data_IF_520517782231
#
_entry.id   IF_520517782231
#
_cell.length_a   1.000
_cell.length_b   1.000
_cell.length_c   1.000
_cell.angle_alpha   90.00
_cell.angle_beta   90.00
_cell.angle_gamma   90.00
#
_symmetry.space_group_name_H-M   'P 1'
#
loop_
_entity.id
_entity.type
_entity.pdbx_description
1 polymer ?
#
# COMPACT_ATOMS: atom_id res chain seq x y z
N UNK A 1 18.68 5.74 10.16
CA UNK A 1 20.03 4.56 9.71
C UNK A 1 20.27 5.32 8.31
N UNK A 2 21.69 4.90 7.83
CA UNK A 2 22.10 5.34 6.60
C UNK A 2 22.30 4.10 5.84
N UNK A 3 22.37 3.63 4.50
CA UNK A 3 21.84 2.87 3.30
C UNK A 3 23.15 1.88 4.13
N UNK A 4 24.39 2.11 4.18
CA UNK A 4 25.47 1.36 4.25
C UNK A 4 25.77 0.47 5.93
N UNK A 5 24.57 1.23 6.52
CA UNK A 5 24.67 1.06 8.43
C UNK A 5 23.29 -0.73 8.37
N UNK A 6 22.41 -0.24 7.68
CA UNK A 6 21.53 -1.21 7.36
C UNK A 6 22.01 -2.29 6.57
N UNK A 7 22.56 -2.09 5.41
CA UNK A 7 23.48 -3.70 4.39
C UNK A 7 24.70 -3.84 5.97
N UNK A 8 25.03 -3.29 6.83
CA UNK A 8 25.92 -4.17 7.59
C UNK A 8 25.34 -4.68 8.87
N UNK A 9 24.20 -4.52 8.83
CA UNK A 9 23.43 -4.83 10.60
C UNK A 9 22.66 -5.97 9.64
N UNK A 10 22.35 -6.28 8.41
CA UNK A 10 21.74 -6.84 7.78
C UNK A 10 22.71 -8.60 7.67
N UNK A 11 23.98 -8.15 7.68
CA UNK A 11 24.74 -9.17 7.18
C UNK A 11 25.44 -10.05 8.40
N UNK A 12 25.18 -9.11 9.60
CA UNK A 12 25.38 -9.46 10.84
C UNK A 12 24.55 -10.50 11.65
N UNK A 13 23.11 -10.33 11.48
CA UNK A 13 22.17 -11.00 12.06
C UNK A 13 21.64 -11.82 11.67
N UNK A 14 22.13 -12.43 10.06
CA UNK A 14 21.65 -13.51 9.40
C UNK A 14 22.30 -14.71 9.94
N UNK A 15 21.80 -15.58 10.40
CA UNK A 15 22.06 -17.15 11.09
C UNK A 15 22.41 -18.12 9.74
N UNK A 16 21.44 -17.18 8.51
CA UNK A 16 22.16 -18.27 7.04
C UNK A 16 23.56 -17.96 6.42
N UNK A 17 24.32 -18.49 6.03
CA UNK A 17 25.99 -19.09 5.93
C UNK A 17 26.68 -17.64 5.65
N UNK A 18 27.54 -17.32 6.67
CA UNK A 18 28.10 -15.88 6.30
C UNK A 18 28.67 -15.62 5.22
N UNK A 19 28.94 -16.27 3.69
CA UNK A 19 29.16 -16.47 2.58
C UNK A 19 28.30 -15.72 1.33
N UNK A 20 26.82 -16.38 2.20
CA UNK A 20 25.61 -15.82 1.24
C UNK A 20 25.59 -14.15 1.57
N UNK A 21 25.61 -13.76 2.52
CA UNK A 21 25.44 -12.26 2.97
C UNK A 21 25.82 -10.97 2.59
N UNK A 22 27.62 -12.00 2.97
CA UNK A 22 28.05 -11.08 2.35
C UNK A 22 28.60 -10.25 0.95
N UNK A 23 28.33 -11.94 -0.01
CA UNK A 23 28.05 -12.07 -1.09
C UNK A 23 27.18 -10.98 -2.10
N UNK A 24 26.07 -11.12 -1.04
CA UNK A 24 24.68 -9.78 -1.74
C UNK A 24 25.15 -8.63 -1.61
N UNK A 25 25.38 -8.49 -0.49
CA UNK A 25 26.01 -6.84 0.04
C UNK A 25 27.05 -6.13 -1.27
N UNK A 26 28.12 -7.35 -1.66
CA UNK A 26 29.09 -6.91 -2.26
C UNK A 26 28.21 -7.06 -3.66
N UNK A 27 27.61 -7.85 -4.13
CA UNK A 27 26.51 -8.04 -5.34
C UNK A 27 25.93 -6.80 -5.50
N UNK A 28 25.11 -5.93 -4.38
CA UNK A 28 24.61 -4.53 -4.40
C UNK A 28 25.25 -3.68 -4.40
N UNK A 29 26.00 -3.60 -3.76
CA UNK A 29 27.64 -2.30 -4.36
C UNK A 29 27.90 -2.35 -5.28
N UNK A 30 28.43 -3.66 -5.88
CA UNK A 30 29.11 -3.28 -7.45
C UNK A 30 28.02 -3.39 -8.56
N UNK A 31 26.41 -3.40 -8.36
CA UNK A 31 25.42 -3.49 -9.32
C UNK A 31 24.87 -2.52 -9.22
N UNK A 32 24.73 -1.79 -8.33
CA UNK A 32 23.95 -0.46 -7.74
C UNK A 32 23.39 0.16 -8.99
N UNK A 33 24.85 0.47 -9.80
CA UNK A 33 24.92 1.78 -10.57
C UNK A 33 24.22 0.94 -11.90
N UNK A 34 24.02 0.08 -12.09
CA UNK A 34 23.59 -0.83 -13.83
C UNK A 34 21.85 -0.04 -13.49
N UNK A 35 20.99 -0.08 -15.11
CA UNK A 35 20.23 0.47 -15.18
C UNK A 35 19.27 -0.89 -14.77
N UNK A 36 18.19 -0.20 -14.25
CA UNK A 36 16.85 -1.65 -13.72
C UNK A 36 17.05 -2.10 -14.76
N UNK A 37 16.43 -2.09 -16.39
CA UNK A 37 16.01 -2.63 -17.41
C UNK A 37 17.25 -3.82 -17.43
N UNK A 38 18.39 -3.45 -17.29
CA UNK A 38 19.55 -4.75 -17.30
C UNK A 38 19.59 -5.52 -16.29
N UNK A 39 19.74 -5.34 -14.59
CA UNK A 39 19.51 -6.01 -13.46
C UNK A 39 18.16 -6.57 -13.68
N UNK A 40 17.32 -6.38 -14.15
CA UNK A 40 15.65 -6.71 -14.47
C UNK A 40 16.04 -8.69 -14.90
N UNK A 41 17.15 -8.54 -15.58
CA UNK A 41 17.37 -9.87 -16.42
C UNK A 41 18.79 -10.79 -15.48
N UNK A 42 19.04 -9.86 -14.70
CA UNK A 42 20.40 -11.14 -13.84
C UNK A 42 19.57 -11.63 -13.02
N UNK A 43 20.07 -13.01 -13.35
CA UNK A 43 18.74 -14.07 -11.63
C UNK A 43 20.19 -14.09 -10.87
N UNK A 44 21.32 -13.97 -10.96
CA UNK A 44 22.18 -14.13 -9.72
C UNK A 44 21.92 -13.24 -8.88
N UNK A 45 21.62 -11.29 -9.40
CA UNK A 45 21.26 -10.68 -8.73
C UNK A 45 20.32 -11.32 -8.05
N UNK A 46 18.78 -11.22 -8.44
CA UNK A 46 17.81 -11.84 -8.06
C UNK A 46 17.44 -13.32 -6.97
N UNK A 47 18.35 -13.79 -7.75
CA UNK A 47 18.33 -15.41 -6.10
C UNK A 47 19.37 -14.58 -5.21
N UNK A 48 20.33 -14.09 -4.87
CA UNK A 48 20.71 -13.05 -3.89
C UNK A 48 19.57 -12.63 -3.13
N UNK A 49 18.79 -11.74 -3.98
CA UNK A 49 17.21 -11.53 -2.94
C UNK A 49 16.30 -12.97 -2.63
N UNK A 50 16.33 -13.42 -3.58
CA UNK A 50 15.38 -14.61 -3.36
C UNK A 50 15.99 -15.59 -2.27
N UNK A 51 16.97 -15.44 -1.94
CA UNK A 51 17.95 -16.65 -0.82
C UNK A 51 17.67 -15.50 0.56
N UNK A 52 17.22 -15.14 0.65
CA UNK A 52 17.21 -14.25 1.86
C UNK A 52 15.72 -15.02 2.46
N UNK A 53 14.65 -15.35 1.42
CA UNK A 53 13.13 -15.90 2.06
C UNK A 53 13.50 -17.30 2.36
N UNK A 54 13.13 -17.84 3.50
CA UNK A 54 12.37 -19.07 3.87
C UNK A 54 11.24 -19.33 3.51
N UNK A 55 11.09 -20.40 2.89
CA UNK A 55 10.14 -20.64 2.00
C UNK A 55 9.64 -22.41 2.12
N UNK A 56 8.65 -22.79 2.36
CA UNK A 56 7.87 -23.97 2.16
C UNK A 56 8.78 -24.88 1.41
N UNK A 57 9.20 -25.85 1.31
CA UNK A 57 9.98 -26.68 0.23
C UNK A 57 8.86 -27.48 -0.46
N UNK A 58 8.16 -27.79 -0.25
CA UNK A 58 7.04 -28.73 -0.62
C UNK A 58 5.99 -27.93 -1.64
N UNK A 59 5.77 -27.11 -1.86
CA UNK A 59 4.98 -26.55 -3.17
C UNK A 59 5.75 -25.40 -3.40
N UNK A 60 5.48 -24.47 -4.75
CA UNK A 60 5.87 -23.45 -5.36
C UNK A 60 4.59 -22.33 -4.68
N UNK A 61 4.87 -21.47 -4.23
CA UNK A 61 4.27 -20.03 -4.17
C UNK A 61 4.42 -19.15 -5.56
N UNK A 62 2.87 -19.07 -5.47
CA UNK A 62 2.80 -17.97 -6.74
C UNK A 62 1.93 -17.18 -6.37
N UNK A 63 1.38 -16.84 -4.93
CA UNK A 63 -0.05 -16.01 -4.79
C UNK A 63 1.35 -15.02 -3.69
N UNK A 64 1.58 -13.86 -3.97
CA UNK A 64 2.11 -12.88 -2.77
C UNK A 64 1.06 -11.82 -2.91
N UNK A 65 0.11 -12.02 -3.82
CA UNK A 65 -1.06 -10.74 -3.55
C UNK A 65 -1.98 -10.78 -2.18
N UNK A 66 -1.96 -11.95 -1.37
CA UNK A 66 -3.15 -11.84 -0.24
C UNK A 66 -2.08 -11.37 0.59
N UNK A 67 -0.46 -11.99 0.83
CA UNK A 67 0.69 -12.37 2.20
C UNK A 67 1.55 -12.32 1.41
N UNK A 68 2.49 -11.26 2.01
CA UNK A 68 4.04 -11.65 1.21
C UNK A 68 5.30 -12.38 2.23
N UNK A 69 5.78 -12.91 1.76
CA UNK A 69 6.71 -13.48 3.07
C UNK A 69 7.42 -12.89 3.45
N UNK A 70 8.46 -12.42 4.81
CA UNK A 70 9.29 -11.43 5.05
C UNK A 70 10.91 -12.08 5.07
N UNK A 71 11.58 -11.20 4.54
CA UNK A 71 12.95 -11.95 4.30
C UNK A 71 13.39 -12.21 5.76
N UNK A 72 14.31 -12.85 5.90
CA UNK A 72 14.70 -13.16 7.09
C UNK A 72 15.26 -12.00 7.58
N UNK A 73 15.86 -11.25 7.24
CA UNK A 73 16.62 -9.68 8.23
C UNK A 73 15.23 -8.72 8.64
N UNK A 74 14.06 -9.09 7.68
CA UNK A 74 13.08 -8.21 8.84
C UNK A 74 12.15 -9.01 9.57
N UNK A 75 12.06 -10.12 9.23
CA UNK A 75 11.74 -11.24 10.49
C UNK A 75 12.52 -10.81 11.50
N UNK A 76 13.50 -10.92 11.63
CA UNK A 76 14.64 -11.12 12.71
C UNK A 76 13.87 -9.69 13.61
N UNK A 77 14.04 -8.59 12.88
CA UNK A 77 13.89 -7.40 12.92
C UNK A 77 12.50 -7.00 14.22
N UNK A 78 11.51 -7.83 13.41
CA UNK A 78 10.44 -8.44 13.46
C UNK A 78 10.19 -8.62 15.16
N UNK A 79 10.63 -9.77 15.66
CA UNK A 79 10.85 -9.98 16.58
C UNK A 79 12.05 -9.57 17.55
N UNK A 80 13.05 -8.78 17.37
CA UNK A 80 13.50 -7.87 18.29
C UNK A 80 13.29 -6.89 18.78
N UNK A 81 11.90 -6.15 17.85
CA UNK A 81 10.74 -5.51 18.12
C UNK A 81 9.73 -5.84 19.19
N UNK A 82 9.11 -7.09 18.77
CA UNK A 82 7.99 -7.82 20.03
C UNK A 82 9.08 -7.86 21.26
N UNK A 83 10.24 -8.50 21.51
CA UNK A 83 11.07 -8.69 22.60
C UNK A 83 11.40 -6.93 23.03
N UNK A 84 11.46 -6.15 22.29
CA UNK A 84 11.87 -5.00 23.05
C UNK A 84 10.41 -3.95 23.51
N UNK A 85 9.49 -4.32 23.08
CA UNK A 85 7.92 -3.61 23.22
C UNK A 85 7.71 -4.42 24.86
N UNK A 86 7.85 -6.04 24.93
CA UNK A 86 8.05 -6.90 25.69
C UNK A 86 8.24 -5.98 26.65
N UNK A 87 9.73 -6.09 26.81
CA UNK A 87 10.74 -5.43 28.04
C UNK A 87 10.24 -3.88 28.47
N UNK A 88 9.55 -3.00 27.56
CA UNK A 88 9.71 -2.10 28.14
C UNK A 88 8.13 -2.13 28.76
N UNK A 89 7.22 -2.80 28.51
CA UNK A 89 5.36 -2.67 28.61
C UNK A 89 4.73 -1.18 28.54
N UNK A 90 4.35 -1.23 29.58
CA UNK A 90 3.50 -0.13 29.80
C UNK A 90 4.42 1.42 29.45
N UNK A 91 5.43 1.47 30.11
CA UNK A 91 6.32 2.26 29.31
C UNK A 91 6.66 2.83 28.14
N UNK A 92 7.13 1.80 27.12
CA UNK A 92 6.50 2.19 26.00
C UNK A 92 4.98 2.63 25.36
N UNK A 93 4.10 1.71 25.57
CA UNK A 93 2.96 2.36 25.11
C UNK A 93 2.64 3.53 25.71
N UNK A 94 3.02 4.06 26.62
CA UNK A 94 2.75 5.20 27.15
C UNK A 94 3.24 6.91 26.87
N UNK A 95 4.93 6.53 26.70
CA UNK A 95 5.79 7.12 26.05
C UNK A 95 6.36 7.29 24.80
N UNK A 96 6.33 6.31 24.44
CA UNK A 96 7.56 5.93 23.36
C UNK A 96 6.54 5.92 22.05
N UNK A 97 5.67 5.26 22.02
CA UNK A 97 4.93 4.78 20.49
C UNK A 97 4.52 5.32 20.05
N UNK A 98 4.10 7.07 20.56
CA UNK A 98 3.46 7.72 19.67
C UNK A 98 4.43 8.85 18.91
N UNK A 99 5.78 9.05 19.19
CA UNK A 99 6.84 9.78 18.62
C UNK A 99 7.11 8.63 17.44
N UNK A 100 7.95 7.12 17.79
CA UNK A 100 7.69 5.88 16.73
C UNK A 100 6.65 6.06 15.76
N UNK A 101 5.33 6.42 16.13
CA UNK A 101 4.28 5.86 15.11
C UNK A 101 4.54 7.43 14.02
N UNK A 102 4.56 8.86 14.74
CA UNK A 102 4.65 9.91 13.91
C UNK A 102 5.89 10.34 12.60
N UNK A 103 6.61 9.65 13.25
CA UNK A 103 7.80 9.86 12.55
C UNK A 103 7.86 8.28 11.59
N UNK A 104 7.93 7.03 11.67
CA UNK A 104 7.64 6.15 10.95
C UNK A 104 5.87 6.49 9.88
N UNK A 105 5.19 7.16 10.12
CA UNK A 105 4.14 7.91 9.06
C UNK A 105 4.90 8.75 8.59
N UNK A 106 5.66 9.99 8.45
CA UNK A 106 6.31 11.05 7.50
C UNK A 106 7.21 9.95 7.42
N UNK A 107 7.67 9.26 7.35
CA UNK A 107 9.11 8.50 6.35
C UNK A 107 8.26 7.98 5.20
N UNK A 108 6.95 7.07 6.02
CA UNK A 108 5.74 6.46 4.97
C UNK A 108 5.31 7.06 3.54
N UNK A 109 4.92 8.50 4.23
CA UNK A 109 4.72 9.61 3.38
C UNK A 109 5.31 10.04 2.98
N UNK A 110 6.66 9.94 2.55
CA UNK A 110 8.32 10.23 1.81
C UNK A 110 8.20 9.56 0.60
N UNK A 111 7.72 8.37 1.11
CA UNK A 111 7.93 6.74 0.33
C UNK A 111 7.02 6.75 -0.92
N UNK A 112 5.56 7.27 0.03
CA UNK A 112 4.23 7.10 -1.25
C UNK A 112 3.80 8.27 -1.61
N UNK A 113 4.87 9.53 -1.40
CA UNK A 113 4.75 10.97 -2.30
C UNK A 113 3.63 11.19 -1.97
N UNK A 114 3.65 11.74 -0.69
CA UNK A 114 2.84 12.91 0.05
C UNK A 114 3.30 13.82 0.94
N UNK A 115 2.05 14.45 1.66
CA UNK A 115 2.36 15.06 3.26
C UNK A 115 2.45 14.34 4.35
N UNK A 116 3.28 14.55 5.38
CA UNK A 116 3.10 13.89 6.24
C UNK A 116 1.77 14.18 7.30
N UNK A 117 1.16 15.07 7.10
CA UNK A 117 -0.14 15.41 7.40
C UNK A 117 -1.22 14.72 6.58
N UNK A 118 -1.38 14.15 5.46
CA UNK A 118 -2.24 13.86 4.74
C UNK A 118 -2.17 12.19 4.80
N UNK A 119 -1.49 11.24 5.55
CA UNK A 119 -1.17 9.88 6.14
C UNK A 119 -0.87 9.69 7.11
N UNK A 120 -1.71 8.20 7.54
CA UNK A 120 -1.92 7.41 8.87
C UNK A 120 -1.94 6.63 8.36
N UNK A 121 -1.01 5.49 9.29
CA UNK A 121 -0.77 3.97 9.63
C UNK A 121 -2.04 3.45 10.15
N UNK A 122 -2.37 2.37 9.49
CA UNK A 122 -4.11 1.55 9.67
C UNK A 122 -3.64 0.28 9.77
N UNK A 123 -4.53 -0.70 10.17
CA UNK A 123 -4.02 -2.55 9.99
C UNK A 123 -4.08 -3.01 8.57
N UNK A 124 -4.81 -2.19 7.81
CA UNK A 124 -4.70 -2.88 6.13
C UNK A 124 -5.68 -2.13 5.21
N UNK A 125 -5.63 -2.63 3.96
CA UNK A 125 -6.40 -1.31 3.01
C UNK A 125 -7.90 -1.39 3.38
N UNK A 126 -8.26 -2.76 3.98
CA UNK A 126 -10.23 -2.58 4.44
C UNK A 126 -10.29 -1.55 5.52
N UNK A 127 -9.77 -1.92 6.71
CA UNK A 127 -9.85 -0.20 7.53
C UNK A 127 -9.99 0.45 6.85
N UNK A 128 -8.97 0.86 6.02
CA UNK A 128 -8.41 2.40 5.18
C UNK A 128 -10.03 2.79 4.39
N UNK A 129 -9.87 1.52 3.78
CA UNK A 129 -11.14 1.87 2.65
C UNK A 129 -12.91 1.89 3.40
N UNK A 130 -12.87 1.11 4.59
CA UNK A 130 -13.82 1.13 5.09
C UNK A 130 -14.31 2.40 6.40
N UNK A 131 -13.25 2.85 6.38
CA UNK A 131 -12.96 4.34 7.27
C UNK A 131 -13.53 5.29 6.46
N UNK A 132 -13.02 5.84 5.02
CA UNK A 132 -13.26 6.28 3.86
C UNK A 132 -14.63 6.26 3.42
N UNK A 133 -14.85 5.05 3.02
CA UNK A 133 -16.84 4.82 2.77
C UNK A 133 -17.61 4.72 4.02
N UNK A 134 -17.46 4.36 4.78
CA UNK A 134 -18.38 4.71 5.86
C UNK A 134 -18.31 6.02 7.06
N UNK A 135 -17.43 6.93 6.53
CA UNK A 135 -17.01 8.43 6.63
C UNK A 135 -17.93 9.23 6.00
N UNK A 136 -17.98 9.08 4.88
CA UNK A 136 -18.87 10.23 3.74
C UNK A 136 -19.91 10.05 4.82
N UNK A 137 -20.77 11.75 4.42
CA UNK A 137 -22.29 12.12 4.61
C UNK A 137 -22.74 11.54 3.50
N UNK A 138 -23.46 10.74 3.57
CA UNK A 138 -24.11 10.11 2.60
C UNK A 138 -25.48 10.07 2.73
N UNK A 139 -26.32 10.82 1.44
CA UNK A 139 -28.12 11.07 1.56
C UNK A 139 -28.43 10.18 0.90
N UNK A 140 -29.41 9.53 0.92
CA UNK A 140 -30.04 8.91 0.10
C UNK A 140 -30.45 9.22 -1.59
N UNK A 141 -29.95 8.65 -2.21
CA UNK A 141 -30.18 8.99 -3.79
C UNK A 141 -28.93 8.73 -4.05
N UNK A 142 -27.76 9.62 -3.17
CA UNK A 142 -26.16 9.68 -3.44
C UNK A 142 -25.86 8.52 -4.36
N UNK A 143 -24.59 8.69 -5.48
CA UNK A 143 -24.47 7.59 -6.00
C UNK A 143 -23.03 7.14 -6.13
N UNK A 144 -22.57 5.84 -6.00
CA UNK A 144 -21.23 5.17 -5.96
C UNK A 144 -21.00 5.08 -7.08
N UNK A 145 -19.69 5.17 -7.63
CA UNK A 145 -19.51 3.98 -8.96
C UNK A 145 -18.24 2.94 -8.66
N UNK A 146 -18.49 1.74 -8.56
CA UNK A 146 -17.39 1.13 -8.89
C UNK A 146 -17.41 0.14 -10.28
N UNK A 147 -16.14 -0.89 -10.07
CA UNK A 147 -15.95 -2.06 -10.91
C UNK A 147 -16.32 -3.60 -10.45
N UNK A 148 -17.33 -4.33 -11.48
CA UNK A 148 -17.16 -5.38 -10.55
C UNK A 148 -15.90 -6.35 -10.59
N UNK A 149 -14.65 -5.75 -11.05
CA UNK A 149 -13.49 -6.24 -10.38
C UNK A 149 -13.10 -6.08 -9.37
N UNK A 150 -13.55 -5.14 -8.82
CA UNK A 150 -13.17 -4.17 -7.57
C UNK A 150 -13.40 -5.56 -5.94
N UNK A 151 -12.10 -5.58 -5.55
CA UNK A 151 -11.79 -6.46 -4.11
C UNK A 151 -13.32 -6.21 -3.34
N UNK A 152 -14.09 -7.81 -3.69
CA UNK A 152 -15.55 -8.23 -2.96
C UNK A 152 -15.77 -7.68 -1.63
N UNK A 153 -15.15 -7.44 -0.74
CA UNK A 153 -15.49 -6.50 0.39
C UNK A 153 -15.40 -5.41 0.47
N UNK A 154 -15.32 -4.68 -0.69
CA UNK A 154 -15.31 -3.23 -1.00
C UNK A 154 -16.38 -2.80 -1.40
N UNK A 155 -16.86 -4.19 -2.83
CA UNK A 155 -17.94 -4.31 -3.07
C UNK A 155 -19.20 -4.49 -1.85
N UNK A 156 -19.28 -5.19 -0.89
CA UNK A 156 -19.84 -5.50 0.09
C UNK A 156 -20.12 -4.26 1.15
N UNK A 157 -19.29 -3.80 1.22
CA UNK A 157 -19.04 -2.15 1.97
C UNK A 157 -20.27 -1.19 1.42
N UNK A 158 -19.93 -0.85 -0.10
CA UNK A 158 -20.78 -0.41 -0.79
C UNK A 158 -22.41 -0.99 -0.60
N UNK A 159 -22.76 -2.18 -0.60
CA UNK A 159 -23.55 -2.92 -0.47
C UNK A 159 -24.30 -2.37 0.72
N UNK A 160 -23.48 -2.39 2.16
CA UNK A 160 -23.89 -1.75 3.31
C UNK A 160 -24.16 -0.48 3.36
N UNK A 161 -23.31 0.89 2.54
CA UNK A 161 -23.91 1.66 2.73
C UNK A 161 -25.04 1.71 1.85
N UNK A 162 -25.08 1.14 0.62
CA UNK A 162 -26.98 1.46 0.03
C UNK A 162 -28.07 0.51 0.77
N UNK A 163 -28.00 -0.34 1.80
CA UNK A 163 -28.78 -0.88 2.18
C UNK A 163 -29.11 0.68 3.78
N UNK A 164 -28.25 1.23 4.08
CA UNK A 164 -28.25 1.69 5.50
C UNK A 164 -28.93 3.20 5.22
N UNK A 165 -28.42 3.89 3.99
CA UNK A 165 -28.58 4.96 3.87
C UNK A 165 -29.04 5.53 2.26
N UNK A 166 -29.49 4.32 1.58
CA UNK A 166 -30.17 4.71 0.14
C UNK A 166 -29.64 4.99 -0.84
N UNK A 167 -28.14 4.51 -0.86
CA UNK A 167 -27.05 5.08 -2.15
C UNK A 167 -27.71 3.88 -3.29
N UNK A 168 -26.91 4.85 -4.16
CA UNK A 168 -27.33 3.66 -5.64
C UNK A 168 -25.60 3.40 -6.09
N UNK A 169 -25.61 2.27 -6.11
CA UNK A 169 -24.24 1.26 -6.55
C UNK A 169 -24.41 1.43 -7.93
N UNK A 170 -23.82 1.85 -8.77
CA UNK A 170 -23.51 2.24 -9.99
C UNK A 170 -21.94 0.88 -10.60
N UNK A 171 -22.30 -0.57 -10.91
CA UNK A 171 -21.27 -1.48 -11.07
C UNK A 171 -20.82 -1.21 -12.59
N UNK A 172 -19.49 -1.05 -13.12
CA UNK A 172 -18.59 -1.51 -14.38
C UNK A 172 -18.45 -2.79 -14.55
N UNK A 173 -18.05 -3.06 -15.63
CA UNK A 173 -17.11 -4.02 -15.87
C UNK A 173 -15.67 -3.58 -16.86
N UNK A 174 -14.81 -3.53 -16.44
CA UNK A 174 -13.52 -2.80 -16.93
C UNK A 174 -13.16 -4.11 -17.93
N UNK A 175 -13.26 -3.20 -19.06
CA UNK A 175 -12.34 -4.55 -20.28
C UNK A 175 -10.87 -5.12 -19.68
N UNK A 176 -10.60 -6.29 -19.73
CA UNK A 176 -9.46 -7.28 -19.91
C UNK A 176 -8.49 -6.38 -20.72
N UNK A 177 -8.71 -6.54 -21.97
CA UNK A 177 -7.79 -5.87 -22.73
C UNK A 177 -8.41 -4.52 -23.47
N UNK A 178 -8.20 -3.38 -23.24
CA UNK A 178 -8.49 -2.07 -23.81
C UNK A 178 -7.66 -1.19 -24.52
N UNK A 179 -8.15 -0.89 -25.19
CA UNK A 179 -7.48 -0.36 -26.80
C UNK A 179 -6.16 0.64 -26.05
N UNK A 180 -6.89 1.58 -25.35
CA UNK A 180 -5.79 2.77 -24.72
C UNK A 180 -6.35 2.84 -22.91
N UNK A 181 -6.05 3.57 -22.22
CA UNK A 181 -6.55 4.45 -21.29
C UNK A 181 -7.75 5.22 -21.27
N UNK A 182 -7.74 5.41 -22.12
CA UNK A 182 -9.15 6.53 -22.67
C UNK A 182 -10.34 5.77 -22.57
N UNK A 183 -10.20 4.25 -23.05
CA UNK A 183 -11.63 3.34 -23.08
C UNK A 183 -12.17 3.17 -22.05
N UNK A 184 -10.94 3.72 -20.98
CA UNK A 184 -11.21 2.92 -19.47
C UNK A 184 -11.89 4.25 -18.90
N UNK A 185 -11.18 5.40 -18.98
CA UNK A 185 -11.46 6.64 -18.61
C UNK A 185 -12.70 7.04 -18.86
N UNK A 186 -12.87 6.45 -20.56
CA UNK A 186 -14.64 7.10 -21.23
C UNK A 186 -15.81 5.92 -20.12
N UNK A 187 -15.57 4.83 -20.04
CA UNK A 187 -16.36 4.06 -19.39
C UNK A 187 -17.02 4.93 -18.16
N UNK A 188 -15.38 5.09 -17.40
CA UNK A 188 -16.18 5.81 -16.11
C UNK A 188 -16.69 6.89 -15.87
N UNK A 189 -16.30 8.05 -17.17
CA UNK A 189 -16.82 8.62 -17.58
C UNK A 189 -18.87 9.16 -18.11
N UNK A 190 -18.80 8.06 -18.10
CA UNK A 190 -19.95 7.85 -19.23
C UNK A 190 -21.22 7.77 -17.93
N UNK A 191 -21.00 6.77 -16.82
CA UNK A 191 -21.75 6.57 -15.49
C UNK A 191 -22.02 7.81 -15.10
N UNK A 192 -21.04 8.63 -14.69
CA UNK A 192 -21.22 10.02 -13.83
C UNK A 192 -22.44 10.58 -14.52
N UNK A 193 -23.27 10.79 -13.53
CA UNK A 193 -24.78 11.63 -13.38
C UNK A 193 -24.03 12.76 -12.36
N UNK A 194 -25.24 14.19 -12.22
CA UNK A 194 -24.72 15.02 -11.53
C UNK A 194 -25.48 14.48 -9.91
N UNK A 195 -26.02 12.91 -9.50
CA UNK A 195 -25.92 12.06 -8.56
C UNK A 195 -24.79 11.99 -7.80
N UNK A 196 -23.71 11.38 -8.82
CA UNK A 196 -22.52 10.96 -8.53
C UNK A 196 -21.64 11.85 -7.11
N UNK A 197 -21.28 10.95 -6.52
CA UNK A 197 -20.70 11.69 -5.05
C UNK A 197 -19.36 10.84 -5.09
N UNK A 198 -18.93 9.52 -5.34
CA UNK A 198 -17.98 9.60 -5.42
C UNK A 198 -17.31 8.29 -6.78
N UNK A 199 -16.37 8.19 -7.23
CA UNK A 199 -15.66 7.28 -7.74
C UNK A 199 -15.20 6.21 -7.25
N UNK A 200 -15.06 4.38 -6.82
CA UNK A 200 -14.01 3.62 -6.47
C UNK A 200 -13.46 3.00 -7.67
N UNK A 201 -11.99 2.79 -7.33
CA UNK A 201 -11.32 2.93 -8.52
C UNK A 201 -9.66 2.24 -7.95
N UNK A 202 -9.87 0.47 -8.45
CA UNK A 202 -8.44 -0.33 -7.71
C UNK A 202 -7.50 0.35 -9.14
N UNK A 203 -6.30 0.65 -8.28
CA UNK A 203 -5.53 0.90 -9.04
C UNK A 203 -4.67 0.15 -9.57
N UNK A 204 -4.09 -1.18 -9.19
CA UNK A 204 -4.21 -2.38 -10.24
C UNK A 204 -5.09 -3.51 -9.23
N UNK A 205 -6.01 -3.97 -10.27
CA UNK A 205 -6.63 -5.03 -10.46
C UNK A 205 -6.66 -6.51 -9.67
N UNK A 206 -6.58 -6.52 -8.68
CA UNK A 206 -5.94 -7.93 -8.05
C UNK A 206 -6.15 -9.37 -8.87
N UNK A 207 -7.46 -9.44 -9.81
CA UNK A 207 -7.97 -10.45 -10.57
C UNK A 207 -7.17 -10.83 -11.74
N UNK A 208 -6.80 -9.69 -12.15
CA UNK A 208 -5.78 -9.58 -13.76
C UNK A 208 -4.27 -8.87 -13.36
N UNK A 209 -3.67 -8.05 -12.50
CA UNK A 209 -3.05 -7.61 -12.70
C UNK A 209 -3.27 -6.27 -13.35
N UNK A 210 -4.28 -5.72 -13.77
CA UNK A 210 -4.07 -4.76 -14.77
C UNK A 210 -4.19 -3.23 -13.87
N UNK A 211 -2.69 -2.53 -14.77
CA UNK A 211 -2.92 -1.18 -13.70
C UNK A 211 -3.92 0.15 -14.33
N UNK A 212 -4.67 0.55 -13.78
CA UNK A 212 -5.47 1.46 -14.60
C UNK A 212 -4.71 2.60 -14.78
N UNK A 213 -5.39 4.00 -15.27
CA UNK A 213 -5.15 5.32 -15.39
C UNK A 213 -5.22 6.05 -14.21
N UNK A 214 -5.14 5.87 -13.15
CA UNK A 214 -5.73 6.35 -12.03
C UNK A 214 -5.86 8.36 -12.27
N UNK A 215 -4.60 8.97 -12.42
CA UNK A 215 -4.40 9.88 -12.67
C UNK A 215 -5.34 10.84 -14.48
N UNK A 216 -5.68 9.96 -14.78
CA UNK A 216 -7.02 10.56 -16.06
C UNK A 216 -8.11 10.19 -15.24
N UNK A 217 -8.59 9.10 -14.18
CA UNK A 217 -9.58 9.08 -13.99
C UNK A 217 -9.64 9.95 -13.04
N UNK A 218 -8.74 10.59 -12.11
CA UNK A 218 -8.86 11.62 -11.38
C UNK A 218 -9.30 12.78 -11.46
N UNK A 219 -8.25 13.23 -12.97
CA UNK A 219 -8.94 14.27 -13.70
C UNK A 219 -10.04 14.58 -14.54
N UNK A 220 -10.61 13.70 -14.60
CA UNK A 220 -11.88 13.39 -15.41
C UNK A 220 -13.01 13.84 -14.34
N UNK A 221 -12.96 12.93 -13.19
CA UNK A 221 -13.97 12.85 -12.14
C UNK A 221 -13.75 14.36 -11.43
N UNK A 222 -12.82 14.95 -11.56
CA UNK A 222 -13.11 16.14 -10.91
C UNK A 222 -13.33 17.31 -11.52
N UNK A 223 -13.22 17.11 -12.64
CA UNK A 223 -13.52 17.97 -13.88
C UNK A 223 -15.84 18.14 -13.92
N UNK A 224 -15.88 16.77 -13.35
CA UNK A 224 -17.68 16.70 -13.08
C UNK A 224 -17.57 17.33 -11.85
N UNK A 225 -17.09 17.47 -10.63
CA UNK A 225 -17.23 17.78 -9.38
C UNK A 225 -16.94 16.08 -8.64
N UNK A 226 -16.72 15.39 -8.75
CA UNK A 226 -16.96 13.77 -8.26
C UNK A 226 -15.37 13.31 -7.69
N UNK A 227 -15.55 12.83 -5.94
CA UNK A 227 -13.99 12.42 -5.54
C UNK A 227 -13.75 11.28 -6.07
N UNK A 228 -12.76 11.03 -6.42
CA UNK A 228 -12.09 9.58 -6.41
C UNK A 228 -11.77 8.84 -5.11
N UNK A 229 -11.62 7.65 -4.54
CA UNK A 229 -11.01 6.98 -3.61
C UNK A 229 -10.44 5.38 -4.67
N UNK A 230 -9.24 5.18 -4.11
CA UNK A 230 -8.42 4.45 -4.53
C UNK A 230 -8.08 3.54 -3.92
N UNK A 231 -8.20 2.17 -4.10
CA UNK A 231 -7.48 1.12 -3.79
C UNK A 231 -6.14 0.49 -4.16
N UNK A 232 -5.10 0.61 -3.55
CA UNK A 232 -3.97 0.79 -3.83
C UNK A 232 -3.34 -0.39 -3.28
N UNK A 233 -4.26 -1.44 -3.19
CA UNK A 233 -3.56 -2.63 -2.18
C UNK A 233 -2.28 -3.38 -3.04
N UNK A 234 -2.47 -3.47 -4.00
CA UNK A 234 -1.86 -4.47 -5.09
C UNK A 234 -0.79 -3.28 -5.65
N UNK A 235 -1.37 -2.33 -5.81
CA UNK A 235 -0.21 -1.12 -6.45
C UNK A 235 0.82 -0.54 -5.88
N UNK A 236 0.74 -0.45 -4.28
CA UNK A 236 1.79 0.25 -3.27
C UNK A 236 2.92 -0.71 -3.33
N UNK A 237 4.07 0.03 -3.03
CA UNK A 237 5.70 -0.84 -3.30
C UNK A 237 5.54 -1.87 -4.59
N UNK A 238 4.79 -1.91 -5.49
CA UNK A 238 5.07 -2.80 -6.37
C UNK A 238 5.14 -2.22 -7.59
N UNK A 239 4.36 -1.17 -8.06
CA UNK A 239 4.77 -0.20 -9.52
C UNK A 239 5.17 1.08 -9.04
N UNK A 240 5.95 1.71 -9.42
CA UNK A 240 6.60 3.07 -9.62
C UNK A 240 5.34 4.27 -9.77
N UNK A 241 4.98 5.14 -8.70
CA UNK A 241 4.05 5.46 -8.65
C UNK A 241 4.49 7.19 -7.49
N UNK A 242 3.68 8.20 -7.50
CA UNK A 242 3.59 8.88 -6.41
C UNK A 242 2.36 9.62 -5.83
N UNK A 243 1.71 9.42 -4.73
CA UNK A 243 0.38 9.36 -4.73
C UNK A 243 0.07 11.10 -4.59
N UNK A 244 0.86 12.13 -4.98
CA UNK A 244 0.58 13.66 -5.22
C UNK A 244 0.45 14.01 -6.71
N UNK A 245 1.14 12.44 -7.89
CA UNK A 245 1.02 12.55 -8.86
C UNK A 245 -0.35 11.99 -9.74
N UNK A 246 -0.90 11.16 -8.42
CA UNK A 246 -2.35 10.58 -9.08
C UNK A 246 -3.51 11.55 -9.12
N UNK A 247 -3.31 12.70 -8.59
CA UNK A 247 -4.49 13.39 -8.30
C UNK A 247 -5.76 13.09 -7.17
N UNK A 248 -5.78 11.92 -6.72
CA UNK A 248 -6.69 10.96 -6.09
C UNK A 248 -6.86 12.02 -4.46
N UNK A 249 -8.31 11.54 -4.33
CA UNK A 249 -8.41 12.32 -3.26
C UNK A 249 -8.65 11.64 -1.62
N UNK A 250 -8.36 10.18 -1.92
CA UNK A 250 -8.37 9.42 -0.82
C UNK A 250 -7.62 8.15 -1.44
N UNK A 251 -6.72 7.43 -1.07
CA UNK A 251 -5.90 6.28 -1.01
C UNK A 251 -5.41 5.61 -0.09
N UNK A 252 -5.49 4.25 -0.46
CA UNK A 252 -5.04 3.39 1.05
C UNK A 252 -4.47 1.81 0.06
N UNK A 253 -3.64 1.15 1.06
CA UNK A 253 -3.09 0.52 0.42
C UNK A 253 -2.27 -0.73 2.12
N UNK A 254 -2.16 -2.10 1.67
CA UNK A 254 -1.73 -2.96 2.58
C UNK A 254 -0.40 -2.81 2.53
N UNK A 255 0.60 -2.74 3.28
CA UNK A 255 1.91 -2.71 3.32
C UNK A 255 2.03 -4.26 4.02
N UNK A 256 1.59 -5.47 4.02
CA UNK A 256 1.97 -6.73 4.03
C UNK A 256 1.97 -7.42 3.10
N UNK A 257 1.15 -6.75 2.02
CA UNK A 257 1.65 -6.67 0.77
C UNK A 257 2.80 -6.68 0.03
N UNK A 258 3.17 -5.72 -1.17
CA UNK A 258 3.97 -5.51 -1.86
C UNK A 258 5.70 -4.87 -0.64
N UNK A 259 5.06 -4.01 0.01
CA UNK A 259 6.04 -3.21 1.02
C UNK A 259 6.69 -4.73 1.76
N UNK A 260 5.98 -5.83 2.44
CA UNK A 260 6.28 -7.03 2.85
C UNK A 260 6.48 -6.86 4.39
N UNK A 261 5.65 -6.17 4.88
CA UNK A 261 5.70 -5.75 6.25
C UNK A 261 4.52 -6.97 7.04
N UNK A 262 5.01 -7.09 8.26
CA UNK A 262 4.20 -8.09 9.23
C UNK A 262 3.27 -7.83 8.96
N UNK A 263 1.96 -8.71 9.41
CA UNK A 263 0.64 -8.90 9.38
C UNK A 263 -0.34 -7.41 10.06
N UNK A 264 -0.99 -6.57 9.98
CA UNK A 264 -1.69 -5.86 10.62
C UNK A 264 -0.76 -4.62 10.34
N UNK A 265 -0.44 -3.89 9.22
CA UNK A 265 -0.04 -2.91 8.56
C UNK A 265 -0.57 -2.71 7.77
N UNK A 266 -1.37 -1.44 7.26
CA UNK A 266 -1.63 -0.12 6.13
C UNK A 266 -1.65 1.05 6.05
N UNK A 267 -1.65 1.56 5.18
CA UNK A 267 -2.00 3.38 4.99
C UNK A 267 -3.33 3.60 4.82
N UNK A 268 -3.80 5.01 4.95
CA UNK A 268 -4.45 5.78 4.74
C UNK A 268 -3.73 7.02 4.16
N UNK A 269 -4.05 7.43 2.99
CA UNK A 269 -3.85 8.59 2.58
C UNK A 269 -5.33 9.41 2.31
N UNK A 270 -5.13 10.67 2.89
CA UNK A 270 -6.39 11.87 2.58
C UNK A 270 -6.30 12.87 2.15
N UNK A 271 -6.83 13.22 1.21
CA UNK A 271 -6.24 14.53 0.73
C UNK A 271 -6.82 16.14 1.41
N UNK A 272 -5.65 16.91 1.84
CA UNK A 272 -5.58 17.65 3.45
C UNK A 272 -6.89 17.91 3.88
N UNK A 273 -7.72 18.71 2.41
CA UNK A 273 -9.01 19.59 2.39
C UNK A 273 -10.42 18.34 2.57
N UNK A 274 -9.83 17.27 1.99
CA UNK A 274 -11.16 16.49 2.49
C UNK A 274 -11.02 15.89 3.87
N UNK A 275 -9.96 15.88 4.45
CA UNK A 275 -9.59 14.84 6.41
C UNK A 275 -10.80 15.66 6.84
N UNK A 276 -11.53 16.94 7.48
CA UNK A 276 -12.84 17.45 7.63
C UNK A 276 -14.13 16.87 7.12
N UNK A 277 -14.18 16.35 6.04
CA UNK A 277 -15.55 16.01 5.65
C UNK A 277 -15.84 14.56 6.20
N UNK A 278 -14.47 13.78 6.65
CA UNK A 278 -15.09 12.41 6.80
C UNK A 278 -15.20 12.32 8.44
N UNK A 279 -16.55 11.72 8.55
CA UNK A 279 -17.01 10.72 10.14
C UNK A 279 -15.56 9.85 10.32
N UNK A 280 -14.70 9.82 11.96
CA UNK A 280 -14.06 8.77 12.07
C UNK A 280 -14.71 7.19 12.08
N UNK A 281 -14.39 6.13 11.66
CA UNK A 281 -15.12 5.06 11.87
C UNK A 281 -14.89 4.46 13.47
N UNK A 282 -14.09 4.78 14.41
CA UNK A 282 -14.26 4.95 15.62
C UNK A 282 -13.67 6.31 16.48
N UNK A 283 -14.22 6.13 17.50
CA UNK A 283 -15.15 7.87 17.92
C UNK A 283 -13.60 8.31 19.04
N UNK A 284 -12.73 9.48 18.51
CA UNK A 284 -11.71 10.44 19.05
C UNK A 284 -12.02 11.22 19.67
N UNK A 285 -11.03 11.98 20.69
CA UNK A 285 -11.21 13.21 21.67
C UNK A 285 -10.55 14.33 20.55
N UNK A 286 -10.16 14.04 19.32
CA UNK A 286 -9.46 14.95 18.68
C UNK A 286 -10.39 16.10 18.49
N UNK A 287 -10.13 17.70 18.92
CA UNK A 287 -11.38 18.63 18.37
C UNK A 287 -11.14 19.25 17.03
N UNK A 288 -10.11 18.93 16.49
CA UNK A 288 -9.86 19.98 15.13
C UNK A 288 -10.04 18.41 14.17
N UNK A 289 -10.92 19.40 13.72
CA UNK A 289 -11.78 18.29 12.19
C UNK A 289 -10.72 18.58 11.09
N UNK A 290 -9.61 19.57 10.85
CA UNK A 290 -8.84 18.97 10.06
C UNK A 290 -7.54 17.84 9.91
N UNK A 291 -7.71 17.73 11.64
CA UNK A 291 -6.31 16.67 11.79
C UNK A 291 -6.56 15.13 11.24
N UNK A 292 -5.75 14.56 10.37
CA UNK A 292 -5.94 13.30 10.05
C UNK A 292 -5.71 12.63 11.13
N UNK A 293 -5.12 12.47 12.48
CA UNK A 293 -5.09 11.57 13.42
C UNK A 293 -6.24 11.23 13.66
N UNK A 294 -7.53 11.91 14.20
CA UNK A 294 -8.50 11.68 14.36
C UNK A 294 -9.12 10.44 13.89
N UNK A 295 -8.70 10.35 12.63
CA UNK A 295 -8.82 8.74 11.52
C UNK A 295 -8.81 7.61 11.78
N UNK A 296 -7.82 7.65 12.73
CA UNK A 296 -6.68 6.69 13.02
C UNK A 296 -6.81 5.72 14.61
N UNK A 297 -7.94 6.69 15.52
CA UNK A 297 -7.98 5.84 16.75
C UNK A 297 -8.47 4.42 16.87
N UNK A 298 -7.86 3.63 17.00
CA UNK A 298 -7.85 1.82 17.06
C UNK A 298 -7.94 1.33 18.16
N UNK A 299 -7.46 2.58 19.10
CA UNK A 299 -7.17 1.82 20.55
C UNK A 299 -5.88 1.01 20.86
N UNK A 300 -5.44 0.33 21.68
CA UNK A 300 -4.67 -0.79 21.77
C UNK A 300 -3.87 -1.66 20.85
N UNK A 301 -2.86 -1.43 19.88
CA UNK A 301 -2.76 -2.34 18.75
C UNK A 301 -1.01 -2.83 18.41
N UNK A 302 -0.89 -3.56 18.35
CA UNK A 302 0.52 -4.28 17.77
C UNK A 302 1.49 -3.68 17.33
N UNK A 303 1.44 -2.48 18.10
CA UNK A 303 3.20 -1.10 17.71
C UNK A 303 4.20 -2.26 17.27
N UNK A 304 4.53 -3.55 17.63
CA UNK A 304 5.92 -3.82 17.43
C UNK A 304 5.61 -4.15 15.49
N UNK A 305 4.65 -4.29 14.66
CA UNK A 305 4.19 -4.00 13.36
C UNK A 305 4.49 -2.31 13.13
N UNK A 306 4.37 -1.57 13.69
CA UNK A 306 4.16 -0.23 13.66
C UNK A 306 6.25 0.14 12.93
N UNK A 307 6.70 -0.45 13.65
CA UNK A 307 8.07 -0.40 14.40
C UNK A 307 8.86 -1.21 12.84
N UNK A 308 8.01 -1.74 12.64
CA UNK A 308 8.58 -3.07 11.87
C UNK A 308 8.98 -2.60 10.46
N UNK A 309 8.17 -1.86 10.02
CA UNK A 309 7.59 -0.70 8.57
C UNK A 309 9.08 0.39 8.65
N UNK A 310 9.43 0.98 9.27
CA UNK A 310 11.03 1.23 8.84
C UNK A 310 11.90 0.37 8.09
N UNK A 311 11.82 -0.56 8.80
CA UNK A 311 12.75 -2.13 8.20
C UNK A 311 12.59 -2.44 6.77
N UNK A 312 11.22 -2.53 6.74
CA UNK A 312 10.14 -2.68 5.49
C UNK A 312 10.91 -1.47 4.50
N UNK A 313 10.94 -0.40 4.78
CA UNK A 313 11.10 0.76 3.96
C UNK A 313 12.46 0.88 3.50
N UNK A 314 13.70 0.57 4.38
CA UNK A 314 14.80 0.30 4.09
C UNK A 314 15.41 -0.88 2.98
N UNK A 315 14.46 -1.64 3.78
CA UNK A 315 14.54 -3.04 2.50
C UNK A 315 14.36 -2.90 1.38
N UNK A 316 12.96 -2.06 1.00
CA UNK A 316 12.30 -1.58 -0.05
C UNK A 316 13.00 -0.96 -1.11
N UNK A 317 13.74 0.52 -0.42
CA UNK A 317 15.37 1.46 -1.00
C UNK A 317 16.04 0.23 -1.23
N UNK A 318 16.90 -0.44 -0.29
CA UNK A 318 17.79 -0.98 -1.16
C UNK A 318 17.67 -1.64 -2.32
N UNK A 319 16.45 -2.31 -2.58
CA UNK A 319 16.14 -2.86 -3.90
C UNK A 319 15.86 -1.76 -4.77
N UNK A 320 15.22 -0.76 -4.39
CA UNK A 320 14.77 -0.01 -5.26
C UNK A 320 13.20 -0.30 -5.89
N UNK A 321 13.00 0.89 -6.15
CA UNK A 321 11.39 0.58 -6.61
C UNK A 321 11.52 0.26 -8.13
N UNK A 322 12.24 1.02 -9.00
CA UNK A 322 12.43 0.87 -9.81
C UNK A 322 12.80 -0.81 -10.88
N UNK A 323 13.94 -1.16 -9.91
CA UNK A 323 14.28 -2.42 -9.87
C UNK A 323 13.54 -3.56 -10.28
N UNK A 324 12.54 -3.23 -9.05
CA UNK A 324 11.36 -4.31 -8.11
C UNK A 324 10.39 -4.40 -9.88
N UNK A 325 9.97 -2.90 -10.26
CA UNK A 325 8.44 -3.07 -11.46
C UNK A 325 10.19 -3.57 -12.29
N UNK A 326 11.02 -2.96 -12.68
CA UNK A 326 11.41 -3.60 -14.03
C UNK A 326 11.61 -5.47 -14.22
N UNK A 327 11.87 -5.93 -12.75
CA UNK A 327 12.22 -7.35 -12.83
C UNK A 327 10.73 -7.87 -12.74
N UNK A 328 9.51 -7.21 -12.25
CA UNK A 328 8.10 -7.73 -12.40
C UNK A 328 7.51 -7.66 -13.42
N UNK A 329 7.59 -6.89 -14.92
CA UNK A 329 7.76 -6.50 -15.82
C UNK A 329 8.10 -7.73 -16.75
N UNK A 330 9.95 -8.03 -16.76
CA UNK A 330 10.53 -8.73 -17.14
C UNK A 330 10.13 -10.35 -16.80
N UNK A 331 9.77 -10.83 -15.87
CA UNK A 331 8.75 -12.13 -15.51
C UNK A 331 7.49 -12.49 -15.98
N UNK A 332 6.72 -11.35 -15.94
CA UNK A 332 5.20 -11.14 -17.03
C UNK A 332 5.74 -12.01 -18.19
N UNK A 333 6.86 -10.99 -18.77
CA UNK A 333 6.65 -11.11 -20.40
C UNK A 333 7.34 -12.56 -20.89
N UNK A 334 8.63 -12.77 -19.68
CA UNK A 334 8.94 -13.96 -19.84
C UNK A 334 8.06 -15.24 -20.66
N UNK A 335 6.88 -15.03 -19.71
CA UNK A 335 5.95 -16.46 -19.80
C UNK A 335 4.95 -16.12 -20.78
N UNK A 336 4.44 -15.05 -20.98
CA UNK A 336 3.33 -14.50 -21.53
C UNK A 336 3.57 -14.10 -23.18
N UNK A 337 4.94 -14.30 -23.56
CA UNK A 337 5.22 -13.80 -24.79
C UNK A 337 5.29 -14.83 -25.67
N UNK A 338 5.30 -16.29 -24.94
CA UNK A 338 5.57 -17.68 -25.67
C UNK A 338 4.32 -18.36 -25.80
#
# INVERSE_FOLDING_TARGET
>A
MNKRQFIKDIVLTSIATPLGIAGMAKSFEQKAHLPATVLAKDEDFWTGIRNQYLLKPDYINLENGYYNFLPQPILNKFIEHIKEVNYQGSYYMRTVQFDNKKNIAARLAGIAGCQAEELVITRNTTESLDLVIGGFDWKTGDEAIMAVQDYGAMLDMFDQIQNRYGVVNIKLSVPNHPKNDEEIVNLYASAVTPKTKVLFVSHMINITGQVLPIRKICDMAHAKGVQVIVDGAHAFAHVKFRIDELNCDYYAAALHKWLSTPLGAGLLYVKKDNVKNLWPLLADGEKDMNKINRLNHIGTHPVHTDLTINDCMDYYEMIGAERKEARMYFLQNYWTAK
#
